data_IF_617832420827
#
_entry.id   IF_617832420827
#
_cell.length_a   1.000
_cell.length_b   1.000
_cell.length_c   1.000
_cell.angle_alpha   90.00
_cell.angle_beta   90.00
_cell.angle_gamma   90.00
#
_symmetry.space_group_name_H-M   'P 1'
#
loop_
_entity.id
_entity.type
_entity.pdbx_description
1 polymer ?
#
# COMPACT_ATOMS: atom_id res chain seq x y z
N UNK A 1 71.03 -33.50 -40.38
CA UNK A 1 70.65 -32.41 -39.62
C UNK A 1 68.83 -32.15 -39.07
N UNK A 2 68.32 -32.45 -37.94
CA UNK A 2 67.30 -32.33 -37.78
C UNK A 2 66.48 -31.06 -37.47
N UNK A 3 65.69 -30.21 -38.20
CA UNK A 3 64.85 -28.94 -37.63
C UNK A 3 64.15 -29.73 -36.34
N UNK A 4 64.57 -28.65 -35.02
CA UNK A 4 63.25 -28.62 -34.15
C UNK A 4 62.11 -27.78 -34.27
N UNK A 5 60.66 -28.35 -34.51
CA UNK A 5 59.71 -27.99 -34.44
C UNK A 5 58.89 -27.42 -33.12
N UNK A 6 58.96 -26.29 -32.71
CA UNK A 6 58.74 -25.54 -31.38
C UNK A 6 57.17 -25.54 -31.14
N UNK A 7 56.36 -26.58 -30.67
CA UNK A 7 55.02 -26.46 -30.32
C UNK A 7 54.50 -25.40 -29.60
N UNK A 8 53.90 -24.33 -30.11
CA UNK A 8 53.48 -22.88 -29.06
C UNK A 8 52.32 -23.39 -28.59
N UNK A 9 51.71 -23.86 -27.05
CA UNK A 9 50.72 -24.44 -26.85
C UNK A 9 49.85 -23.01 -26.08
N UNK A 10 48.52 -22.56 -26.84
CA UNK A 10 48.06 -21.19 -26.86
C UNK A 10 46.80 -21.87 -25.44
N UNK A 11 47.19 -21.20 -24.49
CA UNK A 11 45.97 -21.24 -23.09
C UNK A 11 44.89 -20.35 -23.37
N UNK A 12 43.78 -20.74 -24.16
CA UNK A 12 42.76 -20.17 -23.57
C UNK A 12 42.10 -20.15 -22.56
N UNK A 13 41.93 -18.88 -21.95
CA UNK A 13 41.31 -18.71 -20.44
C UNK A 13 39.83 -18.53 -20.93
N UNK A 14 38.86 -19.25 -21.35
CA UNK A 14 37.54 -19.17 -20.91
C UNK A 14 37.33 -18.13 -19.52
N UNK A 15 37.09 -17.04 -19.85
CA UNK A 15 36.84 -16.18 -18.69
C UNK A 15 34.85 -16.44 -18.38
N UNK A 16 34.54 -17.20 -17.28
CA UNK A 16 32.95 -17.37 -17.29
C UNK A 16 32.40 -16.00 -16.62
N UNK A 17 31.73 -14.77 -17.74
CA UNK A 17 30.79 -13.78 -16.84
C UNK A 17 29.95 -14.27 -16.43
N UNK A 18 29.78 -14.57 -15.05
CA UNK A 18 28.64 -14.71 -14.32
C UNK A 18 27.50 -13.39 -14.36
N UNK A 19 26.48 -13.81 -15.31
CA UNK A 19 25.46 -12.52 -15.77
C UNK A 19 24.76 -12.54 -14.18
N UNK A 20 25.20 -11.53 -13.32
CA UNK A 20 23.89 -11.33 -12.58
C UNK A 20 22.46 -10.73 -12.87
N UNK A 21 21.57 -11.06 -12.92
CA UNK A 21 20.48 -11.11 -13.75
C UNK A 21 19.87 -10.17 -12.21
N UNK A 22 19.44 -9.24 -12.58
CA UNK A 22 18.74 -8.23 -11.67
C UNK A 22 17.34 -9.46 -11.30
N UNK A 23 17.73 -9.34 -9.98
CA UNK A 23 16.21 -9.71 -9.07
C UNK A 23 15.11 -8.74 -8.97
N UNK A 24 14.06 -9.17 -9.92
CA UNK A 24 13.27 -8.63 -9.67
C UNK A 24 12.63 -8.73 -8.24
N UNK A 25 12.20 -7.34 -7.37
CA UNK A 25 11.89 -7.04 -6.45
C UNK A 25 10.58 -7.32 -6.98
N UNK A 26 9.41 -8.28 -6.67
CA UNK A 26 8.21 -8.00 -6.97
C UNK A 26 7.80 -7.06 -6.05
N UNK A 27 6.58 -5.89 -6.75
CA UNK A 27 6.28 -5.15 -5.90
C UNK A 27 5.14 -5.72 -5.35
N UNK A 28 4.79 -5.16 -4.02
CA UNK A 28 3.98 -5.41 -2.52
C UNK A 28 2.47 -4.95 -3.71
N UNK A 29 1.53 -6.10 -3.31
CA UNK A 29 -0.29 -5.58 -3.70
C UNK A 29 -0.84 -4.81 -3.26
N UNK A 30 -1.18 -3.91 -3.56
CA UNK A 30 -2.42 -3.03 -3.23
C UNK A 30 -3.42 -3.11 -3.39
N UNK A 31 -4.08 -2.72 -1.92
CA UNK A 31 -5.47 -2.57 -1.85
C UNK A 31 -6.21 -1.63 -2.39
N UNK A 32 -7.32 -1.32 -3.29
CA UNK A 32 -7.92 -0.16 -3.77
C UNK A 32 -9.66 -0.56 -3.92
N UNK A 33 -10.32 0.53 -4.43
CA UNK A 33 -11.67 0.61 -4.09
C UNK A 33 -11.92 1.34 -5.85
N UNK A 34 -11.85 0.45 -6.84
CA UNK A 34 -12.45 1.75 -8.07
C UNK A 34 -13.90 1.97 -8.29
N UNK A 35 -14.17 3.07 -8.26
CA UNK A 35 -16.00 3.67 -8.42
C UNK A 35 -15.46 3.74 -10.17
N UNK A 36 -17.37 3.26 -10.44
CA UNK A 36 -17.59 3.25 -11.75
C UNK A 36 -17.76 5.13 -12.12
N UNK A 37 -17.89 5.88 -11.19
CA UNK A 37 -18.02 7.33 -11.46
C UNK A 37 -17.54 8.00 -9.88
N UNK A 38 -17.06 8.98 -10.18
CA UNK A 38 -16.95 10.11 -9.36
C UNK A 38 -17.61 11.27 -8.93
N UNK A 39 -18.31 11.64 -10.32
CA UNK A 39 -18.94 12.82 -10.36
C UNK A 39 -20.40 12.59 -10.96
N UNK A 40 -21.53 12.64 -10.46
CA UNK A 40 -22.89 13.02 -10.93
C UNK A 40 -23.48 14.07 -11.33
N UNK A 41 -24.07 14.35 -12.24
CA UNK A 41 -25.01 15.48 -12.54
C UNK A 41 -26.46 15.73 -11.98
N UNK A 42 -26.42 16.09 -11.20
CA UNK A 42 -27.42 16.37 -10.56
C UNK A 42 -27.83 15.49 -9.49
N UNK A 43 -29.15 15.73 -8.67
CA UNK A 43 -29.20 14.86 -7.44
C UNK A 43 -30.33 13.45 -8.27
N UNK A 44 -30.16 12.78 -8.76
CA UNK A 44 -31.01 11.74 -9.19
C UNK A 44 -30.80 10.63 -8.99
N UNK A 45 -31.54 9.70 -9.53
CA UNK A 45 -31.95 7.90 -9.44
C UNK A 45 -30.87 7.52 -9.80
N UNK A 46 -29.25 7.49 -9.14
CA UNK A 46 -27.94 7.16 -9.80
C UNK A 46 -27.86 5.70 -9.12
N UNK A 47 -26.54 4.90 -9.40
CA UNK A 47 -26.01 4.20 -8.96
C UNK A 47 -24.51 3.84 -9.47
N UNK A 48 -23.61 3.54 -8.54
CA UNK A 48 -22.26 3.58 -7.92
C UNK A 48 -22.35 2.53 -7.92
N UNK A 49 -21.23 1.58 -8.51
CA UNK A 49 -20.84 0.44 -8.64
C UNK A 49 -19.45 0.64 -8.30
N UNK A 50 -18.43 -0.55 -7.28
CA UNK A 50 -17.27 -0.22 -7.01
C UNK A 50 -16.79 -1.30 -7.11
N UNK A 51 -15.46 -1.59 -7.94
CA UNK A 51 -14.79 -2.65 -7.73
C UNK A 51 -13.79 -2.86 -6.63
N UNK A 52 -13.43 -3.80 -6.18
CA UNK A 52 -12.68 -3.91 -4.25
C UNK A 52 -11.81 -4.54 -4.94
N UNK A 53 -10.28 -4.60 -5.07
CA UNK A 53 -9.23 -5.58 -4.96
C UNK A 53 -8.03 -5.31 -4.98
N UNK A 54 -7.35 -6.58 -4.47
CA UNK A 54 -5.78 -6.31 -4.20
C UNK A 54 -4.80 -6.85 -5.88
N UNK A 55 -4.06 -6.08 -5.93
CA UNK A 55 -3.26 -6.18 -6.87
C UNK A 55 -1.81 -5.45 -7.19
N UNK A 56 -0.75 -6.46 -7.64
CA UNK A 56 0.71 -5.67 -7.84
C UNK A 56 0.12 -4.96 -8.87
N UNK A 57 -0.45 -4.99 -9.91
CA UNK A 57 -0.61 -3.82 -10.86
C UNK A 57 -1.78 -3.40 -10.72
N UNK A 58 -1.94 -1.95 -10.73
CA UNK A 58 -2.85 -0.90 -9.99
C UNK A 58 -3.90 -1.61 -10.89
N UNK A 59 -5.58 -1.55 -10.52
CA UNK A 59 -6.43 -1.53 -10.82
C UNK A 59 -6.48 -2.61 -12.00
N UNK A 60 -5.63 -3.84 -12.14
CA UNK A 60 -5.93 -4.99 -12.25
C UNK A 60 -6.20 -6.20 -11.41
N UNK A 61 -6.57 -7.22 -11.79
CA UNK A 61 -7.26 -8.30 -10.85
C UNK A 61 -6.12 -9.45 -10.83
N UNK A 62 -5.25 -9.80 -9.78
CA UNK A 62 -4.12 -10.83 -9.91
C UNK A 62 -3.78 -11.22 -8.85
N UNK A 63 -4.54 -10.66 -7.28
CA UNK A 63 -4.29 -11.81 -6.31
C UNK A 63 -5.87 -12.06 -6.08
N UNK A 64 -6.01 -12.78 -4.47
CA UNK A 64 -7.13 -13.81 -4.56
C UNK A 64 -7.99 -12.21 -3.22
N UNK A 65 -9.32 -12.04 -3.77
CA UNK A 65 -10.03 -11.55 -2.68
C UNK A 65 -9.93 -11.48 -1.30
N UNK A 66 -10.17 -10.53 -0.69
CA UNK A 66 -9.98 -10.15 0.71
C UNK A 66 -11.57 -11.14 1.15
N UNK A 67 -12.00 -10.79 2.92
CA UNK A 67 -13.26 -10.92 3.10
C UNK A 67 -13.40 -9.34 3.48
N UNK A 68 -14.13 -8.62 2.89
CA UNK A 68 -14.00 -6.94 2.92
C UNK A 68 -15.65 -7.17 3.08
N UNK A 69 -16.09 -6.08 4.36
CA UNK A 69 -16.91 -5.16 4.21
C UNK A 69 -17.51 -4.28 4.27
N UNK A 70 -17.64 -4.05 2.95
CA UNK A 70 -18.08 -2.44 2.68
C UNK A 70 -18.94 -1.85 3.09
N UNK A 71 -19.15 -0.24 3.75
CA UNK A 71 -19.66 -0.23 4.16
C UNK A 71 -19.51 1.95 3.20
N UNK A 72 -21.14 2.67 3.06
CA UNK A 72 -20.95 3.55 2.26
C UNK A 72 -21.65 4.42 3.24
N UNK A 73 -21.68 6.14 3.14
CA UNK A 73 -21.70 7.02 3.92
C UNK A 73 -22.46 7.76 2.72
N UNK A 74 -24.26 8.34 3.35
CA UNK A 74 -24.45 9.38 2.64
C UNK A 74 -24.02 10.55 2.57
N UNK A 75 -24.76 12.09 2.37
CA UNK A 75 -23.74 13.14 2.12
C UNK A 75 -24.10 13.71 3.93
N UNK A 76 -25.70 13.24 4.76
CA UNK A 76 -25.43 13.76 6.36
C UNK A 76 -24.70 13.16 6.91
N UNK A 77 -23.82 12.14 6.35
CA UNK A 77 -22.76 11.22 7.14
C UNK A 77 -23.89 9.94 7.53
N UNK A 78 -24.98 9.85 7.35
CA UNK A 78 -25.63 8.31 7.52
C UNK A 78 -25.31 7.47 6.46
N UNK A 79 -25.64 6.11 7.20
CA UNK A 79 -25.65 4.92 6.77
C UNK A 79 -26.26 4.24 5.34
N UNK A 80 -25.61 4.03 3.95
CA UNK A 80 -26.01 4.21 3.15
C UNK A 80 -26.32 2.02 3.07
N UNK A 81 -27.32 1.41 2.28
CA UNK A 81 -27.23 -0.02 1.96
C UNK A 81 -26.20 -0.10 0.80
N UNK A 82 -25.05 -0.73 1.16
CA UNK A 82 -24.66 -1.70 -0.06
C UNK A 82 -25.44 -2.63 -0.45
N UNK A 83 -25.29 -2.78 -1.66
CA UNK A 83 -26.16 -3.65 -2.64
C UNK A 83 -25.61 -4.26 -3.60
N UNK A 84 -26.32 -5.73 -4.04
CA UNK A 84 -25.67 -5.99 -5.32
C UNK A 84 -24.05 -6.69 -4.91
N UNK A 85 -23.74 -7.20 -3.69
CA UNK A 85 -22.49 -7.46 -3.20
C UNK A 85 -22.41 -8.58 -3.81
N UNK A 86 -21.09 -8.89 -4.47
CA UNK A 86 -20.33 -10.04 -5.31
C UNK A 86 -19.39 -10.17 -5.36
N UNK A 87 -19.01 -11.31 -4.86
CA UNK A 87 -17.49 -11.92 -4.73
C UNK A 87 -17.15 -12.81 -5.15
N UNK A 88 -16.16 -12.23 -6.00
CA UNK A 88 -15.53 -13.20 -7.31
C UNK A 88 -13.86 -13.84 -6.69
N UNK A 89 -13.28 -14.33 -7.04
CA UNK A 89 -11.89 -15.10 -7.03
C UNK A 89 -11.22 -13.89 -6.69
N UNK A 90 -11.07 -12.84 -7.49
CA UNK A 90 -10.09 -11.63 -7.84
C UNK A 90 -10.59 -10.57 -7.14
N UNK A 91 -11.76 -10.52 -7.27
CA UNK A 91 -12.41 -9.07 -6.88
C UNK A 91 -14.04 -8.88 -6.45
N UNK A 92 -14.04 -8.16 -5.41
CA UNK A 92 -15.39 -7.52 -4.89
C UNK A 92 -16.22 -7.09 -5.32
N UNK A 93 -17.77 -6.75 -6.30
CA UNK A 93 -17.88 -5.73 -6.76
C UNK A 93 -19.23 -5.59 -6.08
N UNK A 94 -19.70 -4.56 -5.69
CA UNK A 94 -20.55 -3.60 -5.33
C UNK A 94 -21.74 -2.17 -5.89
N UNK A 95 -23.06 -2.35 -5.59
CA UNK A 95 -23.60 -1.50 -5.50
C UNK A 95 -23.69 -0.52 -4.21
N UNK A 96 -23.93 1.11 -4.91
CA UNK A 96 -24.67 1.92 -3.91
C UNK A 96 -25.61 2.84 -4.33
N UNK A 97 -26.79 3.15 -4.03
CA UNK A 97 -27.67 4.35 -4.83
C UNK A 97 -27.62 5.75 -3.92
N UNK A 98 -27.29 6.36 -5.19
CA UNK A 98 -26.65 7.66 -5.00
C UNK A 98 -28.61 8.31 -4.81
N UNK A 99 -28.82 8.85 -4.00
CA UNK A 99 -30.24 9.96 -3.94
C UNK A 99 -30.18 11.16 -3.54
N UNK A 100 -29.63 11.42 -2.85
CA UNK A 100 -29.04 12.47 -2.05
C UNK A 100 -28.19 13.49 -3.41
N UNK A 101 -27.81 14.62 -3.45
CA UNK A 101 -27.03 15.73 -3.49
C UNK A 101 -26.05 15.89 -2.58
N UNK A 102 -24.38 15.95 -2.88
CA UNK A 102 -23.65 15.99 -2.18
C UNK A 102 -22.51 14.77 -1.75
N UNK A 103 -21.35 14.83 -1.29
CA UNK A 103 -20.87 13.28 -1.09
C UNK A 103 -20.75 12.36 -0.72
N UNK A 104 -20.79 11.21 -1.20
CA UNK A 104 -20.69 10.07 -0.53
C UNK A 104 -19.25 9.83 -0.70
N UNK A 105 -19.08 8.51 0.89
CA UNK A 105 -17.99 8.40 1.43
C UNK A 105 -18.17 6.53 0.96
N UNK A 106 -17.47 6.20 0.02
CA UNK A 106 -17.18 4.20 0.57
C UNK A 106 -16.35 3.98 0.87
N UNK A 107 -16.15 3.21 2.23
CA UNK A 107 -15.11 2.79 2.70
C UNK A 107 -14.82 1.24 3.10
N UNK A 108 -14.02 0.73 3.46
CA UNK A 108 -13.59 -0.99 3.93
C UNK A 108 -12.45 -0.15 5.08
N UNK A 109 -13.12 -1.31 6.11
CA UNK A 109 -12.32 -1.56 7.30
C UNK A 109 -11.74 -2.51 7.70
N UNK A 110 -10.67 -2.88 7.93
CA UNK A 110 -10.15 -4.70 8.24
C UNK A 110 -8.83 -4.26 9.10
N UNK A 111 -8.99 -5.57 10.02
CA UNK A 111 -8.24 -6.03 10.92
C UNK A 111 -7.70 -7.22 10.65
N UNK A 112 -6.28 -7.30 10.83
CA UNK A 112 -5.88 -8.48 11.37
C UNK A 112 -4.53 -8.67 11.95
N UNK A 113 -4.09 -10.18 12.36
CA UNK A 113 -3.19 -10.40 13.13
C UNK A 113 -2.19 -10.56 13.36
N UNK A 114 -0.57 -9.85 12.86
CA UNK A 114 0.56 -10.70 12.82
C UNK A 114 1.21 -10.63 14.01
N UNK A 115 1.82 -12.18 14.01
CA UNK A 115 2.33 -12.88 15.18
C UNK A 115 3.52 -13.86 15.36
N UNK A 116 3.37 -14.61 16.07
CA UNK A 116 4.35 -15.36 16.38
C UNK A 116 4.05 -16.28 17.77
N UNK A 117 4.05 -17.34 18.28
CA UNK A 117 4.23 -18.01 19.44
C UNK A 117 5.16 -19.43 18.99
N UNK A 118 5.94 -19.49 20.35
CA UNK A 118 6.72 -20.72 20.70
C UNK A 118 5.80 -22.10 20.78
N UNK A 119 5.63 -23.65 20.29
CA UNK A 119 5.61 -24.43 20.51
C UNK A 119 6.24 -25.77 20.28
N UNK A 120 6.75 -26.12 21.62
CA UNK A 120 7.53 -27.88 21.57
C UNK A 120 9.10 -26.84 21.25
N UNK A 121 9.42 -25.99 21.70
CA UNK A 121 10.55 -25.23 21.35
C UNK A 121 11.21 -24.31 20.00
N UNK A 122 10.02 -24.71 19.16
CA UNK A 122 9.73 -23.99 17.53
C UNK A 122 8.85 -22.49 17.85
N UNK A 123 9.72 -21.21 17.01
CA UNK A 123 9.33 -20.21 16.86
C UNK A 123 7.77 -20.02 15.43
N UNK A 124 6.62 -20.12 15.77
CA UNK A 124 5.75 -20.62 14.69
C UNK A 124 5.11 -19.04 14.14
N UNK A 125 4.95 -19.05 13.22
CA UNK A 125 3.86 -17.38 12.91
C UNK A 125 2.65 -17.68 12.65
N UNK A 126 1.78 -16.89 13.67
CA UNK A 126 0.20 -17.13 13.40
C UNK A 126 -0.57 -17.19 11.93
N UNK A 127 -1.61 -17.92 11.75
CA UNK A 127 -1.63 -18.42 10.37
C UNK A 127 -2.43 -16.87 9.67
N UNK A 128 -2.23 -16.66 8.53
CA UNK A 128 -2.47 -15.69 7.73
C UNK A 128 -4.09 -15.32 7.72
N UNK A 129 -4.31 -14.18 8.03
CA UNK A 129 -6.25 -14.17 7.66
C UNK A 129 -6.44 -13.97 9.16
N UNK A 130 -5.18 -14.34 10.26
CA UNK A 130 -5.96 -14.21 11.84
C UNK A 130 -6.18 -12.70 11.83
N UNK A 131 -7.38 -12.47 12.75
CA UNK A 131 -8.57 -11.38 13.21
C UNK A 131 -7.68 -11.15 14.59
N UNK A 132 -8.67 -10.03 15.27
CA UNK A 132 -8.57 -10.33 16.83
C UNK A 132 -9.75 -11.26 17.13
N UNK A 133 -10.56 -11.08 16.75
CA UNK A 133 -11.54 -12.22 17.03
C UNK A 133 -11.56 -13.98 17.06
N UNK A 134 -10.57 -14.03 16.04
CA UNK A 134 -9.78 -15.82 15.52
C UNK A 134 -8.42 -15.89 16.72
N UNK A 135 -8.03 -14.78 16.89
CA UNK A 135 -6.59 -15.14 17.63
C UNK A 135 -6.62 -16.13 18.55
N UNK A 136 -7.25 -16.37 19.31
CA UNK A 136 -7.04 -17.44 20.40
C UNK A 136 -7.65 -18.80 19.50
N UNK A 137 -8.34 -18.53 18.65
CA UNK A 137 -8.34 -19.98 18.11
C UNK A 137 -6.98 -20.41 17.35
N UNK A 138 -6.32 -19.61 16.75
CA UNK A 138 -5.01 -19.49 16.11
C UNK A 138 -3.97 -19.88 17.16
N UNK A 139 -4.23 -19.43 18.32
CA UNK A 139 -2.99 -19.73 18.90
C UNK A 139 -3.03 -21.53 19.60
N UNK A 140 -2.13 -22.77 19.04
CA UNK A 140 -2.57 -23.82 20.24
C UNK A 140 -2.52 -24.12 21.53
N UNK A 141 -3.02 -24.95 22.07
CA UNK A 141 -3.14 -25.54 23.31
C UNK A 141 -1.05 -25.28 23.62
N UNK A 142 -0.92 -25.33 24.74
CA UNK A 142 0.55 -25.48 25.15
C UNK A 142 1.48 -24.10 24.24
N UNK A 143 1.21 -23.59 23.69
CA UNK A 143 1.71 -22.17 22.68
C UNK A 143 1.97 -21.55 23.90
N UNK A 144 3.43 -20.93 24.25
CA UNK A 144 4.38 -20.51 24.86
C UNK A 144 4.59 -19.08 24.23
N UNK A 145 5.40 -17.86 24.80
CA UNK A 145 5.89 -16.59 24.78
C UNK A 145 4.88 -16.30 23.19
N UNK A 146 4.07 -16.16 23.18
CA UNK A 146 2.93 -15.21 21.83
C UNK A 146 3.14 -13.72 22.05
N UNK A 147 3.10 -13.37 20.79
CA UNK A 147 3.49 -12.05 20.45
C UNK A 147 2.83 -11.90 19.49
N UNK A 148 1.98 -10.64 19.59
CA UNK A 148 0.94 -10.29 18.49
C UNK A 148 0.89 -8.82 18.47
N UNK A 149 0.46 -8.33 17.12
CA UNK A 149 0.03 -7.04 16.70
C UNK A 149 -1.32 -6.92 15.80
N UNK A 150 -2.14 -6.50 16.18
CA UNK A 150 -2.88 -5.61 15.38
C UNK A 150 -2.73 -4.80 13.91
N UNK A 151 -3.25 -5.17 12.72
CA UNK A 151 -2.88 -4.20 12.04
C UNK A 151 -4.29 -3.61 11.09
N UNK A 152 -4.65 -2.49 11.09
CA UNK A 152 -5.97 -1.67 10.66
C UNK A 152 -5.57 -1.28 9.35
N UNK A 153 -6.05 -1.62 8.10
CA UNK A 153 -6.17 -1.16 7.28
C UNK A 153 -7.54 -0.66 6.60
N UNK A 154 -7.31 0.72 6.21
CA UNK A 154 -8.95 1.43 5.46
C UNK A 154 -8.31 1.61 4.30
N UNK A 155 -9.56 1.80 3.58
CA UNK A 155 -9.42 1.87 2.13
C UNK A 155 -10.72 2.97 1.55
N UNK A 156 -10.89 3.65 1.17
CA UNK A 156 -11.87 4.75 0.89
C UNK A 156 -12.04 5.65 -0.55
N UNK A 157 -12.67 5.28 -1.19
CA UNK A 157 -13.25 6.12 -2.46
C UNK A 157 -14.41 6.96 -2.42
N UNK A 158 -14.52 7.85 -3.23
CA UNK A 158 -15.71 9.36 -2.67
C UNK A 158 -16.17 9.69 -4.15
N UNK A 159 -17.68 9.76 -3.78
CA UNK A 159 -18.32 9.80 -5.20
C UNK A 159 -19.10 11.51 -4.70
N UNK A 160 -19.53 12.00 -6.12
CA UNK A 160 -20.42 13.59 -5.17
C UNK A 160 -21.52 13.59 -6.43
N UNK A 161 -22.71 13.71 -5.77
CA UNK A 161 -23.91 14.34 -6.97
C UNK A 161 -23.99 15.83 -6.35
N UNK A 162 -23.74 16.55 -7.68
CA UNK A 162 -23.90 18.02 -7.62
C UNK A 162 -23.08 18.70 -6.63
N UNK A 163 -23.04 19.33 -5.66
CA UNK A 163 -22.24 20.12 -4.99
C UNK A 163 -21.56 18.89 -3.76
N UNK A 164 -20.14 19.45 -3.71
CA UNK A 164 -19.78 18.84 -3.01
C UNK A 164 -19.71 18.83 -1.36
N UNK A 165 -20.06 18.42 -0.27
CA UNK A 165 -20.18 18.09 0.59
C UNK A 165 -19.14 17.52 1.88
N UNK A 166 -18.80 18.43 3.00
CA UNK A 166 -18.09 17.75 3.74
C UNK A 166 -18.45 16.98 5.45
N UNK A 167 -19.70 16.65 5.40
CA UNK A 167 -19.77 15.59 6.35
C UNK A 167 -19.17 14.92 6.38
N UNK A 168 -19.41 13.48 5.56
CA UNK A 168 -18.70 12.16 5.56
C UNK A 168 -17.44 12.06 6.05
N UNK A 169 -16.52 13.80 5.98
CA UNK A 169 -15.14 13.67 6.28
C UNK A 169 -14.85 13.65 7.88
N UNK A 170 -16.12 13.84 8.52
CA UNK A 170 -15.86 14.21 10.03
C UNK A 170 -14.99 12.97 10.62
N UNK A 171 -14.11 13.14 11.53
CA UNK A 171 -13.12 11.98 11.97
C UNK A 171 -13.84 11.18 13.00
N UNK A 172 -13.73 9.76 13.21
CA UNK A 172 -14.29 8.51 14.04
C UNK A 172 -13.24 8.95 15.30
N UNK A 173 -12.00 9.57 15.27
CA UNK A 173 -10.81 9.51 16.18
C UNK A 173 -10.69 7.69 16.20
N UNK A 174 -10.36 7.06 15.27
CA UNK A 174 -10.15 5.57 15.37
C UNK A 174 -8.87 5.49 14.30
N UNK A 175 -8.10 4.71 14.55
CA UNK A 175 -7.43 4.66 13.29
C UNK A 175 -6.25 5.67 12.69
N UNK A 176 -6.08 5.12 11.38
CA UNK A 176 -5.29 6.33 10.67
C UNK A 176 -6.72 6.92 9.80
N UNK A 177 -7.22 8.23 9.39
CA UNK A 177 -7.94 8.55 8.77
C UNK A 177 -7.40 9.98 8.25
N UNK A 178 -8.41 10.87 7.05
CA UNK A 178 -7.47 11.36 5.64
C UNK A 178 -9.33 12.59 6.21
N UNK A 179 -8.97 13.54 6.66
CA UNK A 179 -9.43 15.24 6.34
C UNK A 179 -9.45 15.83 5.29
N UNK A 180 -9.44 15.73 4.23
CA UNK A 180 -9.57 16.59 3.03
C UNK A 180 -9.82 18.13 3.67
N UNK A 181 -8.31 18.83 3.25
CA UNK A 181 -8.04 20.36 2.90
C UNK A 181 -9.14 20.95 1.23
N UNK A 182 -8.24 19.87 0.79
CA UNK A 182 -8.64 20.10 -0.73
C UNK A 182 -9.85 19.01 -0.87
N UNK A 183 -11.02 19.07 -1.47
CA UNK A 183 -11.82 18.04 -1.58
C UNK A 183 -11.44 16.90 -2.52
N UNK A 184 -11.64 15.70 -2.10
CA UNK A 184 -10.89 14.86 -3.24
C UNK A 184 -11.58 14.60 -4.38
N UNK A 185 -13.18 14.90 -4.54
CA UNK A 185 -13.63 15.07 -5.95
C UNK A 185 -13.29 16.78 -6.61
N UNK A 186 -12.41 17.37 -6.44
CA UNK A 186 -12.42 18.90 -6.83
C UNK A 186 -11.10 18.90 -7.17
N UNK A 187 -9.79 17.77 -7.78
CA UNK A 187 -9.01 17.87 -8.46
C UNK A 187 -8.86 17.68 -9.78
N UNK A 188 -7.79 18.68 -10.02
CA UNK A 188 -6.93 18.19 -11.31
C UNK A 188 -6.04 18.56 -11.70
N UNK A 189 -5.30 18.06 -12.80
CA UNK A 189 -3.78 18.15 -13.39
C UNK A 189 -3.48 19.30 -13.25
N UNK A 190 -2.31 19.47 -12.88
CA UNK A 190 -1.29 20.53 -12.63
C UNK A 190 -1.54 21.00 -11.01
N UNK A 191 -2.84 20.95 -10.50
CA UNK A 191 -3.12 21.29 -9.08
C UNK A 191 -2.26 21.04 -8.08
N UNK A 192 -2.26 21.35 -7.41
CA UNK A 192 -2.24 21.06 -5.87
C UNK A 192 -3.11 21.01 -4.68
N UNK A 193 -3.40 19.81 -4.51
CA UNK A 193 -4.50 19.14 -3.37
C UNK A 193 -3.90 18.80 -2.01
N UNK A 194 -4.47 19.07 -0.80
CA UNK A 194 -3.87 18.90 0.72
C UNK A 194 -4.57 18.56 1.38
N UNK A 195 -4.28 17.05 2.23
CA UNK A 195 -4.72 16.08 2.41
C UNK A 195 -4.18 16.18 4.14
N UNK A 196 -4.96 16.23 5.65
CA UNK A 196 -4.64 15.95 6.48
C UNK A 196 -4.52 14.47 7.22
N UNK A 197 -4.00 13.95 7.22
CA UNK A 197 -4.03 12.69 7.78
C UNK A 197 -4.37 12.43 9.66
N UNK A 198 -4.77 11.92 10.10
CA UNK A 198 -4.95 12.30 11.91
C UNK A 198 -4.69 10.01 12.32
N UNK A 199 -3.87 10.24 13.14
CA UNK A 199 -3.71 8.64 13.92
C UNK A 199 -4.54 9.06 15.40
N UNK A 200 -5.74 8.10 15.65
CA UNK A 200 -6.80 8.37 16.96
C UNK A 200 -6.49 9.42 16.96
N UNK A 201 -7.39 10.52 16.15
CA UNK A 201 -7.34 11.33 16.01
C UNK A 201 -6.72 12.74 16.84
N UNK A 202 -5.56 12.39 16.23
CA UNK A 202 -4.47 13.32 16.37
C UNK A 202 -3.62 13.33 15.16
N UNK A 203 -3.19 14.74 14.57
CA UNK A 203 -2.44 15.14 13.78
C UNK A 203 -1.07 13.30 13.62
N UNK A 204 -1.00 13.30 12.04
CA UNK A 204 0.10 12.16 12.19
C UNK A 204 1.29 12.27 11.36
N UNK A 205 2.46 13.24 11.34
CA UNK A 205 3.06 13.25 11.19
C UNK A 205 4.39 12.43 10.73
N UNK A 206 5.41 12.69 9.82
CA UNK A 206 6.33 11.58 9.23
C UNK A 206 5.83 10.41 8.82
N UNK A 207 4.42 10.46 8.42
CA UNK A 207 3.89 9.01 7.63
C UNK A 207 4.24 9.46 6.52
N UNK A 208 4.50 7.99 5.51
CA UNK A 208 5.38 7.89 4.46
C UNK A 208 3.79 7.98 3.36
N UNK A 209 4.00 8.89 2.76
CA UNK A 209 2.56 8.17 1.32
C UNK A 209 2.90 8.70 -0.04
N UNK A 210 2.22 7.69 -0.55
CA UNK A 210 2.76 7.58 -2.25
C UNK A 210 1.51 7.73 -3.04
N UNK A 211 1.79 7.87 -3.98
CA UNK A 211 0.69 8.46 -4.82
C UNK A 211 0.97 7.75 -6.61
N UNK A 212 0.53 7.27 -6.93
CA UNK A 212 0.76 6.62 -7.95
C UNK A 212 -0.71 6.15 -9.12
N UNK A 213 -0.76 7.08 -10.45
CA UNK A 213 -1.78 7.23 -11.32
C UNK A 213 -2.14 4.85 -11.82
N UNK A 214 -3.15 5.21 -12.64
CA UNK A 214 -3.86 4.15 -13.17
C UNK A 214 -2.77 3.70 -14.31
N UNK A 215 -3.05 2.97 -15.32
CA UNK A 215 -2.53 2.41 -16.10
C UNK A 215 -0.96 2.29 -15.80
N UNK A 216 -0.41 1.79 -15.14
CA UNK A 216 0.92 1.63 -14.73
C UNK A 216 1.73 0.28 -16.03
N UNK A 217 0.30 -0.61 -16.19
CA UNK A 217 1.05 -1.42 -17.56
C UNK A 217 1.36 -0.82 -18.78
N UNK A 218 1.06 0.17 -18.92
CA UNK A 218 1.09 1.17 -20.09
C UNK A 218 2.20 1.97 -20.61
N UNK A 219 3.12 2.17 -19.45
CA UNK A 219 3.86 2.85 -18.94
C UNK A 219 5.16 2.38 -18.30
N UNK A 220 6.48 3.01 -18.83
CA UNK A 220 8.04 2.36 -18.79
C UNK A 220 8.00 2.46 -17.12
N UNK A 221 7.61 2.11 -16.29
CA UNK A 221 7.74 2.31 -14.46
C UNK A 221 6.30 2.57 -13.68
N UNK A 222 6.30 2.89 -12.95
CA UNK A 222 5.35 2.71 -12.25
C UNK A 222 5.44 4.60 -11.53
N UNK A 223 5.79 5.39 -12.13
CA UNK A 223 5.94 7.01 -11.53
C UNK A 223 5.31 6.80 -10.80
N UNK A 224 5.57 6.44 -9.54
CA UNK A 224 5.21 6.61 -8.19
C UNK A 224 5.61 8.08 -7.50
N UNK A 225 4.86 8.98 -6.82
CA UNK A 225 5.13 10.06 -5.78
C UNK A 225 5.39 9.49 -4.81
N UNK A 226 6.55 9.66 -4.11
CA UNK A 226 6.68 9.76 -2.85
C UNK A 226 7.02 10.76 -2.09
N UNK A 227 6.05 11.52 -0.46
CA UNK A 227 5.76 12.35 0.00
C UNK A 227 5.84 11.82 1.33
N UNK A 228 5.75 13.02 2.30
CA UNK A 228 5.79 12.79 3.79
C UNK A 228 4.61 13.35 4.52
N UNK A 229 3.76 13.06 5.62
CA UNK A 229 3.41 14.69 5.97
C UNK A 229 4.23 15.13 7.01
N UNK A 230 3.54 16.16 6.80
CA UNK A 230 4.19 17.29 7.75
C UNK A 230 3.91 17.59 9.37
N UNK A 231 4.40 18.30 10.05
CA UNK A 231 3.80 18.07 11.86
C UNK A 231 2.39 18.29 12.30
N UNK A 232 1.79 18.74 11.17
CA UNK A 232 0.50 19.01 11.28
C UNK A 232 -0.50 17.72 10.30
N UNK A 233 0.30 16.67 10.03
CA UNK A 233 -0.37 15.90 9.89
C UNK A 233 -0.55 15.89 8.06
N UNK A 234 -0.67 16.81 7.26
CA UNK A 234 -0.69 17.18 5.87
C UNK A 234 0.54 16.65 5.41
N UNK A 235 -0.24 16.38 4.02
CA UNK A 235 0.65 16.33 2.55
C UNK A 235 -0.03 16.80 1.85
N UNK A 236 0.81 17.57 0.82
CA UNK A 236 0.03 18.51 -0.72
C UNK A 236 0.63 17.60 -1.47
N UNK A 237 0.11 17.19 -2.58
CA UNK A 237 0.26 16.70 -4.07
C UNK A 237 -0.11 17.16 -5.14
N UNK A 238 1.21 17.62 -5.82
CA UNK A 238 0.54 18.20 -7.02
C UNK A 238 0.29 17.45 -8.22
N UNK A 239 -0.86 16.81 -8.95
CA UNK A 239 -0.80 15.84 -9.79
C UNK A 239 -0.37 16.13 -11.40
N UNK A 240 0.18 15.54 -11.35
CA UNK A 240 1.21 15.32 -12.66
C UNK A 240 0.49 15.73 -14.18
N UNK A 241 -0.74 13.82 -13.88
CA UNK A 241 -1.35 14.15 -15.01
C UNK A 241 -2.96 13.41 -14.55
N UNK A 242 -4.32 13.86 -15.25
CA UNK A 242 -4.98 13.38 -15.07
C UNK A 242 -5.63 12.24 -14.98
N UNK A 243 -6.92 11.35 -13.93
CA UNK A 243 -6.78 10.05 -13.99
C UNK A 243 -7.05 9.43 -12.77
N UNK A 244 -7.17 8.48 -12.46
CA UNK A 244 -7.70 7.51 -11.40
C UNK A 244 -6.17 7.20 -10.71
N UNK A 245 -6.15 8.08 -9.38
CA UNK A 245 -4.80 7.90 -8.46
C UNK A 245 -5.05 7.16 -7.45
N UNK A 246 -4.66 6.62 -7.06
CA UNK A 246 -4.18 5.22 -5.41
C UNK A 246 -3.27 5.96 -4.75
N UNK A 247 -3.34 6.56 -3.71
CA UNK A 247 -2.56 7.16 -2.63
C UNK A 247 -2.75 6.36 -1.46
N UNK A 248 -1.73 6.36 -1.07
CA UNK A 248 -1.28 5.50 0.33
C UNK A 248 -0.36 6.26 1.22
N UNK A 249 -1.11 5.71 2.38
CA UNK A 249 -0.61 5.94 3.89
C UNK A 249 -0.13 5.08 4.90
N UNK A 250 0.62 5.19 4.79
CA UNK A 250 1.15 3.74 6.03
C UNK A 250 1.68 4.45 7.32
N UNK A 251 1.47 3.74 8.83
CA UNK A 251 2.31 4.29 9.79
C UNK A 251 3.77 3.00 9.97
N UNK A 252 4.85 3.09 10.52
CA UNK A 252 5.39 2.24 10.89
C UNK A 252 6.26 1.44 10.29
N UNK A 253 7.26 2.46 9.31
CA UNK A 253 8.75 2.55 8.87
C UNK A 253 8.79 1.30 7.94
N UNK A 254 7.77 0.82 7.69
CA UNK A 254 8.00 -0.20 6.28
C UNK A 254 8.08 0.46 5.22
N UNK A 255 9.28 0.49 4.34
CA UNK A 255 9.66 0.81 3.25
C UNK A 255 8.87 0.95 2.38
N UNK A 256 7.48 2.01 2.13
CA UNK A 256 7.18 2.24 0.77
C UNK A 256 7.50 1.21 -0.20
N UNK A 257 6.71 0.19 -0.44
CA UNK A 257 7.32 -0.61 -2.10
C UNK A 257 7.44 0.22 -3.21
N UNK A 258 8.19 0.94 -2.69
CA UNK A 258 9.08 1.99 -3.81
C UNK A 258 9.75 0.20 -5.41
N UNK A 259 9.03 0.26 -5.63
CA UNK A 259 9.30 -0.18 -7.53
C UNK A 259 10.78 0.21 -7.36
N UNK A 260 12.12 -1.14 -8.27
CA UNK A 260 13.29 -0.27 -8.10
C UNK A 260 13.45 1.17 -8.94
N UNK A 261 13.62 1.69 -9.06
CA UNK A 261 13.44 3.07 -9.48
C UNK A 261 13.92 4.69 -8.63
N UNK A 262 13.72 4.77 -7.66
CA UNK A 262 14.00 5.79 -6.38
C UNK A 262 15.31 6.11 -6.08
N UNK A 263 16.07 6.96 -6.54
CA UNK A 263 17.34 7.46 -6.08
C UNK A 263 17.00 7.93 -4.95
N UNK A 264 17.93 7.28 -3.68
CA UNK A 264 18.41 7.30 -2.39
C UNK A 264 19.28 8.77 -2.41
N UNK A 265 19.08 9.54 -1.49
CA UNK A 265 19.71 11.03 -1.38
C UNK A 265 20.67 10.70 -0.88
N UNK A 266 21.90 10.87 -1.74
CA UNK A 266 22.92 10.35 -1.62
C UNK A 266 23.33 11.38 -0.05
N UNK A 267 23.58 10.70 1.25
CA UNK A 267 24.27 11.81 2.57
C UNK A 267 25.94 11.50 1.90
N UNK A 268 26.53 12.50 1.64
CA UNK A 268 27.89 13.03 1.60
C UNK A 268 28.24 12.28 2.97
N UNK A 269 29.03 11.66 3.05
CA UNK A 269 29.98 10.49 3.92
C UNK A 269 31.72 11.16 3.41
N UNK A 270 32.97 11.44 3.72
CA UNK A 270 33.69 11.45 3.37
C UNK A 270 34.49 10.71 4.23
N UNK A 271 35.15 9.90 3.92
CA UNK A 271 36.45 9.48 4.44
C UNK A 271 37.02 8.29 4.30
N UNK A 272 38.32 8.06 3.58
CA UNK A 272 38.92 7.06 2.98
C UNK A 272 39.28 6.08 4.29
N UNK A 273 39.12 5.19 4.65
CA UNK A 273 40.45 4.29 5.41
C UNK A 273 40.73 2.72 4.60
N UNK A 274 41.91 2.36 4.71
CA UNK A 274 42.39 1.32 3.31
C UNK A 274 42.16 -0.21 4.00
N UNK A 275 42.45 -1.01 2.83
CA UNK A 275 41.94 -2.77 2.88
C UNK A 275 42.67 -3.37 3.90
N UNK A 276 42.63 -3.47 4.98
CA UNK A 276 43.08 -5.31 5.24
C UNK A 276 42.51 -6.35 5.29
N UNK A 277 43.18 -6.99 4.14
CA UNK A 277 42.66 -8.20 4.00
C UNK A 277 43.03 -9.34 5.31
N UNK A 278 41.78 -9.78 6.43
CA UNK A 278 41.78 -11.05 7.39
C UNK A 278 40.83 -12.03 7.21
N UNK A 279 41.13 -12.93 7.32
CA UNK A 279 40.91 -14.34 6.84
C UNK A 279 39.42 -14.43 8.27
N UNK A 280 37.83 -14.03 7.70
CA UNK A 280 36.83 -14.73 8.86
C UNK A 280 36.45 -15.95 8.46
N UNK A 281 37.14 -17.14 10.13
CA UNK A 281 36.35 -18.36 9.80
C UNK A 281 34.84 -17.90 9.93
N UNK A 282 34.05 -19.29 9.51
CA UNK A 282 32.88 -19.07 9.36
C UNK A 282 32.10 -19.25 10.53
N UNK A 283 31.60 -18.77 11.35
CA UNK A 283 30.79 -18.73 12.35
C UNK A 283 29.36 -18.66 12.08
N UNK A 284 28.70 -19.54 12.20
CA UNK A 284 27.35 -19.97 12.50
C UNK A 284 26.78 -18.46 13.34
N UNK A 285 26.17 -17.76 12.69
CA UNK A 285 25.84 -16.47 13.74
C UNK A 285 24.56 -17.44 14.31
N UNK A 286 24.57 -17.29 15.76
CA UNK A 286 23.55 -17.70 16.60
C UNK A 286 22.17 -17.07 16.04
N UNK A 287 20.87 -17.61 15.92
CA UNK A 287 19.76 -16.95 15.07
C UNK A 287 19.49 -15.41 16.14
N UNK A 288 19.29 -14.38 15.24
CA UNK A 288 18.88 -13.04 15.69
C UNK A 288 17.82 -13.03 16.62
N UNK A 289 17.41 -12.62 17.21
CA UNK A 289 16.26 -12.69 18.28
C UNK A 289 15.29 -11.63 17.41
N UNK A 290 13.95 -12.60 17.73
CA UNK A 290 12.90 -12.08 16.79
C UNK A 290 12.52 -11.28 17.61
N UNK A 291 12.38 -9.73 17.00
CA UNK A 291 11.85 -8.62 18.07
C UNK A 291 10.26 -8.86 17.81
N UNK A 292 9.30 -8.51 18.38
CA UNK A 292 8.10 -8.62 18.71
C UNK A 292 7.03 -7.92 17.44
N UNK A 293 6.25 -8.11 17.01
CA UNK A 293 6.03 -6.88 15.77
C UNK A 293 4.86 -6.13 16.59
N UNK A 294 5.58 -4.92 15.54
CA UNK A 294 4.61 -3.77 15.38
C UNK A 294 3.61 -3.38 15.17
N UNK A 295 2.47 -3.31 15.63
CA UNK A 295 0.62 -2.66 14.96
C UNK A 295 1.66 -1.59 13.55
N UNK A 296 0.35 -2.18 12.50
CA UNK A 296 0.68 -1.72 11.13
C UNK A 296 -0.72 -0.26 10.58
N UNK A 297 -0.51 0.25 10.46
CA UNK A 297 -1.43 1.13 10.27
C UNK A 297 -1.20 1.68 8.98
N UNK A 298 -2.64 1.14 7.88
CA UNK A 298 -2.69 1.94 6.40
C UNK A 298 -3.86 2.44 6.17
N UNK A 299 -3.65 3.36 5.29
CA UNK A 299 -4.73 4.58 4.64
C UNK A 299 -4.67 4.21 2.79
N UNK A 300 -5.83 3.81 2.37
CA UNK A 300 -5.65 4.05 1.05
C UNK A 300 -7.06 5.06 0.60
N UNK A 301 -6.94 5.51 -0.85
CA UNK A 301 -7.93 6.37 -1.19
C UNK A 301 -7.55 5.98 -2.63
N UNK A 302 -8.79 5.93 -3.21
CA UNK A 302 -8.47 5.99 -4.76
C UNK A 302 -9.63 7.36 -5.02
N UNK A 303 -9.06 8.59 -6.48
CA UNK A 303 -9.83 9.59 -6.48
C UNK A 303 -8.89 9.92 -7.84
N UNK A 304 -10.11 10.74 -8.63
CA UNK A 304 -10.29 10.88 -9.99
C UNK A 304 -9.54 12.28 -9.73
N UNK A 305 -8.04 12.37 -10.83
CA UNK A 305 -7.99 14.10 -11.17
C UNK A 305 -8.71 14.33 -12.62
N UNK A 306 -9.20 15.08 -12.62
CA UNK A 306 -9.81 15.83 -14.26
C UNK A 306 -8.43 16.65 -14.85
N UNK A 307 -9.20 16.66 -15.97
CA UNK A 307 -8.01 17.46 -16.80
C UNK A 307 -8.05 18.74 -16.40
N UNK A 308 -6.97 19.53 -16.23
CA UNK A 308 -7.10 21.44 -16.04
C UNK A 308 -7.47 21.44 -17.54
#
# INVERSE_FOLDING_TARGET
>A
MPVKMIRTSILSALAMGAALAPIAVEAAPRSWMLPSETMFVGSGDEWLTVDAALSTDLYYFDHAVQNWEPFALAPDGSKVAVENSAKGRLRQTFDVHVVQPGTYKIAIVSESVSGSYLLNGERKMLPRGTTPATLAQAVPAGATDVWSAVNTSRIETFATAGEPTTAVFKPTGKGLEMVPVTHPTELASGEAATFQFLLDGKPAADLSVSAVNGGVRYRDGIQQLDLTTDAEGKVTITWPDAGMWWVNVASGGGRSAAGPGGSAPQASAKAEQPLAAGNLPGGEGAPRPIAPPRPRLSYSMTVEVLPS
#
